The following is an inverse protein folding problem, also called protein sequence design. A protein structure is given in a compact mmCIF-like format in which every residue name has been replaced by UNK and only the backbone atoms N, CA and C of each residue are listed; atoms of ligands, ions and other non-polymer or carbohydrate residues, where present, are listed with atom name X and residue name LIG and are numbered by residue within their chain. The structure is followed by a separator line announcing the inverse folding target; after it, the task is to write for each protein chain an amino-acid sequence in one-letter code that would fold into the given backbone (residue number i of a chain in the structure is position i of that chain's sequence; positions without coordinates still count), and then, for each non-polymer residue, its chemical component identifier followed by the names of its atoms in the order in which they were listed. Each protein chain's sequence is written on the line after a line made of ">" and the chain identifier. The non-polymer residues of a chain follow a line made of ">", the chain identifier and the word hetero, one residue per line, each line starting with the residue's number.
data_IF_699012192085
#
_entry.id   IF_699012192085
#
_cell.length_a   1.000
_cell.length_b   1.000
_cell.length_c   1.000
_cell.angle_alpha   90.00
_cell.angle_beta   90.00
_cell.angle_gamma   90.00
#
_symmetry.space_group_name_H-M   'P 1'
#
loop_
_entity.id
_entity.type
_entity.pdbx_description
1 polymer ?
#
# COMPACT_ATOMS: atom_id res chain seq x y z
N UNK A 1 -26.13 8.36 21.73
CA UNK A 1 -25.14 9.30 21.62
C UNK A 1 -24.62 9.81 23.58
N UNK A 2 -23.79 9.35 24.50
CA UNK A 2 -23.44 9.46 25.57
C UNK A 2 -22.72 10.76 25.81
N UNK A 3 -23.01 11.19 27.42
CA UNK A 3 -22.43 12.30 27.47
C UNK A 3 -20.98 12.21 26.78
N UNK A 4 -20.40 11.57 27.18
CA UNK A 4 -18.62 11.76 26.84
C UNK A 4 -18.62 11.77 25.15
N UNK A 5 -19.54 11.60 24.26
CA UNK A 5 -19.24 11.52 22.99
C UNK A 5 -19.53 12.83 22.51
N UNK A 6 -21.08 13.16 23.30
CA UNK A 6 -21.28 14.94 23.33
C UNK A 6 -20.09 15.95 23.81
N UNK A 7 -19.51 15.77 24.55
CA UNK A 7 -18.44 16.19 24.88
C UNK A 7 -17.16 16.07 24.17
N UNK A 8 -17.07 15.25 23.31
CA UNK A 8 -15.86 14.72 22.25
C UNK A 8 -14.88 14.30 23.23
N UNK A 9 -14.91 14.02 23.91
CA UNK A 9 -14.33 12.87 25.05
C UNK A 9 -14.15 11.12 24.55
N UNK A 10 -14.81 10.78 24.08
CA UNK A 10 -15.00 9.64 23.32
C UNK A 10 -15.47 9.23 21.75
N UNK A 11 -14.87 8.50 21.03
CA UNK A 11 -15.95 8.50 19.41
C UNK A 11 -16.77 8.25 19.55
N UNK A 12 -17.67 8.83 18.30
CA UNK A 12 -18.68 8.78 18.02
C UNK A 12 -18.82 7.06 17.55
N UNK A 13 -18.11 6.88 16.07
CA UNK A 13 -17.92 5.68 15.70
C UNK A 13 -16.72 4.68 16.00
N UNK A 14 -17.27 3.55 16.19
CA UNK A 14 -15.60 2.78 15.88
C UNK A 14 -14.57 2.88 15.32
N UNK A 15 -14.90 3.57 13.67
CA UNK A 15 -13.89 3.72 12.66
C UNK A 15 -13.65 5.25 12.86
N UNK A 16 -13.87 5.93 13.65
CA UNK A 16 -13.18 7.14 13.67
C UNK A 16 -11.96 7.07 14.82
N UNK A 17 -11.21 7.77 15.05
CA UNK A 17 -9.58 7.94 15.74
C UNK A 17 -10.16 7.78 17.07
N UNK A 18 -9.27 7.11 17.73
CA UNK A 18 -9.45 7.20 19.69
C UNK A 18 -9.23 8.16 19.64
N UNK A 19 -10.04 8.54 20.73
CA UNK A 19 -10.12 10.00 21.88
C UNK A 19 -8.67 9.26 22.91
N UNK A 20 -7.84 9.84 23.62
CA UNK A 20 -7.25 9.87 24.45
C UNK A 20 -8.03 8.79 25.97
N UNK A 21 -8.90 9.39 26.17
CA UNK A 21 -10.23 8.28 27.10
C UNK A 21 -10.30 7.24 26.41
N UNK A 22 -10.60 6.93 25.14
CA UNK A 22 -10.57 5.62 24.29
C UNK A 22 -10.05 4.75 24.27
N UNK A 23 -8.50 5.07 24.49
CA UNK A 23 -7.26 4.67 24.71
C UNK A 23 -6.93 3.90 25.31
N UNK A 24 -7.44 4.83 26.68
CA UNK A 24 -7.27 4.54 28.24
C UNK A 24 -8.35 3.51 28.24
N UNK A 25 -9.32 3.35 28.32
CA UNK A 25 -10.85 2.28 28.70
C UNK A 25 -10.47 1.40 27.49
N UNK A 26 -9.87 1.58 26.28
CA UNK A 26 -9.95 0.67 25.43
C UNK A 26 -8.46 -0.45 25.80
N UNK A 27 -7.37 0.04 26.10
CA UNK A 27 -6.28 -0.51 26.90
C UNK A 27 -5.30 0.76 28.04
N UNK A 28 -5.34 0.46 28.86
CA UNK A 28 -4.61 1.14 29.64
C UNK A 28 -3.43 1.08 29.66
N UNK A 29 -2.45 -0.03 29.55
CA UNK A 29 -1.00 -0.28 29.50
C UNK A 29 -0.64 0.18 27.89
N UNK A 30 -1.65 -0.31 26.81
CA UNK A 30 -1.03 0.08 25.19
C UNK A 30 -1.30 1.73 25.69
N UNK A 31 -2.10 2.20 25.97
CA UNK A 31 -2.16 4.13 26.27
C UNK A 31 -0.95 4.51 26.96
N UNK A 32 -0.31 3.84 28.19
CA UNK A 32 0.96 4.21 28.41
C UNK A 32 2.11 4.25 27.86
N UNK A 33 2.23 2.58 27.20
CA UNK A 33 3.07 2.77 26.05
C UNK A 33 3.43 3.63 24.97
N UNK A 34 2.22 4.19 24.29
CA UNK A 34 2.17 4.76 23.27
C UNK A 34 2.99 6.28 23.56
N UNK A 35 2.16 6.55 24.76
CA UNK A 35 2.74 7.88 25.36
C UNK A 35 4.20 8.31 25.66
N UNK A 36 4.99 6.61 26.63
CA UNK A 36 6.17 6.61 26.49
C UNK A 36 7.20 6.85 25.19
N UNK A 37 6.80 5.89 24.09
CA UNK A 37 6.91 6.11 23.19
C UNK A 37 7.15 7.05 22.16
N UNK A 38 6.26 7.84 21.87
CA UNK A 38 5.91 9.31 21.63
C UNK A 38 7.19 10.34 22.17
N UNK A 39 7.44 9.94 24.11
CA UNK A 39 8.37 10.41 24.65
C UNK A 39 10.02 10.62 24.37
N UNK A 40 10.00 9.46 24.11
CA UNK A 40 11.41 8.90 23.53
C UNK A 40 11.56 8.80 22.35
N UNK A 41 10.48 8.90 21.50
CA UNK A 41 10.99 9.46 19.81
C UNK A 41 10.85 11.00 19.97
N UNK A 42 10.41 11.91 20.82
CA UNK A 42 10.90 12.92 20.85
C UNK A 42 12.07 13.55 21.77
N UNK A 43 12.59 13.23 22.80
CA UNK A 43 14.42 12.80 23.24
C UNK A 43 15.10 12.13 22.34
N UNK A 44 14.80 11.48 21.56
CA UNK A 44 15.72 10.38 20.64
C UNK A 44 16.00 11.57 19.32
N UNK A 45 15.56 12.85 19.79
CA UNK A 45 15.83 13.63 18.62
C UNK A 45 15.59 13.57 16.89
N UNK A 46 15.96 14.29 15.91
CA UNK A 46 15.83 14.37 15.25
C UNK A 46 16.70 13.11 14.25
N UNK A 47 16.03 12.19 13.36
CA UNK A 47 16.27 10.92 12.56
C UNK A 47 18.08 11.22 11.94
N UNK A 48 18.80 10.24 11.83
CA UNK A 48 19.85 10.29 11.11
C UNK A 48 19.61 11.25 10.32
N UNK A 49 20.27 11.85 9.69
CA UNK A 49 20.79 12.58 8.20
C UNK A 49 21.24 12.00 8.02
N UNK A 50 21.15 11.80 6.30
CA UNK A 50 22.19 11.04 5.21
C UNK A 50 23.41 11.80 5.43
N UNK A 51 24.87 11.33 4.84
CA UNK A 51 25.60 11.53 5.10
C UNK A 51 25.73 12.95 3.75
N UNK A 52 26.13 14.33 3.74
CA UNK A 52 25.75 14.98 2.77
C UNK A 52 26.36 14.66 1.42
N UNK A 53 27.29 13.88 1.35
CA UNK A 53 28.23 13.08 0.29
C UNK A 53 27.31 12.19 -0.57
N UNK A 54 25.90 11.58 0.09
CA UNK A 54 25.40 10.74 -0.84
C UNK A 54 23.94 10.75 -1.57
N UNK A 55 24.12 10.70 -2.64
CA UNK A 55 22.82 10.76 -3.28
C UNK A 55 21.47 10.56 -2.86
N UNK A 56 20.42 10.78 -2.02
CA UNK A 56 19.59 10.30 -1.71
C UNK A 56 18.24 9.29 -2.50
N UNK A 57 18.08 8.32 -2.22
CA UNK A 57 16.80 7.68 -3.20
C UNK A 57 15.69 8.73 -2.91
N UNK A 58 15.15 8.65 -4.10
CA UNK A 58 13.77 9.47 -3.82
C UNK A 58 12.54 8.65 -4.25
N UNK A 59 12.15 8.25 -3.62
CA UNK A 59 11.02 7.07 -3.36
C UNK A 59 9.63 7.90 -3.80
N UNK A 60 8.66 7.79 -5.11
CA UNK A 60 7.25 7.98 -5.36
C UNK A 60 6.41 6.59 -5.23
N UNK A 61 5.60 7.43 -4.27
CA UNK A 61 4.72 6.31 -3.75
C UNK A 61 2.97 7.00 -4.44
N UNK A 62 2.53 5.89 -4.76
CA UNK A 62 0.65 6.11 -5.36
C UNK A 62 0.06 4.65 -5.14
N UNK A 63 -1.40 4.60 -5.08
CA UNK A 63 -2.43 3.90 -4.76
C UNK A 63 -3.79 4.65 -5.19
N UNK A 64 -4.51 3.31 -5.45
CA UNK A 64 -6.08 4.08 -5.65
C UNK A 64 -5.71 4.56 -6.61
N UNK A 65 -6.02 4.32 -7.67
CA UNK A 65 -6.32 5.25 -9.30
C UNK A 65 -7.43 4.74 -9.34
N UNK A 66 -7.25 3.63 -9.70
CA UNK A 66 -8.63 2.70 -10.64
C UNK A 66 -9.55 3.26 -11.45
N UNK A 67 -8.76 2.76 -12.01
CA UNK A 67 -8.68 3.50 -13.95
C UNK A 67 -8.10 4.31 -14.18
N UNK A 68 -7.70 5.53 -13.60
CA UNK A 68 -7.26 6.49 -14.34
C UNK A 68 -5.80 6.90 -13.93
N UNK A 69 -4.99 7.35 -15.41
CA UNK A 69 -3.99 7.33 -15.46
C UNK A 69 -3.43 8.96 -15.47
N UNK A 70 -2.62 9.20 -14.26
CA UNK A 70 -2.36 10.64 -14.11
C UNK A 70 -1.27 10.83 -14.62
N UNK A 71 -1.52 12.52 -15.49
CA UNK A 71 -1.16 12.86 -16.57
C UNK A 71 0.13 13.54 -16.07
N UNK A 72 1.11 13.73 -14.26
CA UNK A 72 2.39 13.89 -14.15
C UNK A 72 2.43 12.93 -13.02
N UNK A 73 3.54 12.56 -13.22
CA UNK A 73 4.03 11.68 -12.12
C UNK A 73 5.46 12.36 -11.34
N UNK A 74 5.91 12.36 -10.19
CA UNK A 74 7.29 12.91 -10.11
C UNK A 74 8.18 12.43 -11.00
N UNK A 75 9.18 13.12 -10.79
CA UNK A 75 11.03 12.26 -11.04
C UNK A 75 10.82 11.49 -9.59
N UNK A 76 11.22 10.18 -10.14
CA UNK A 76 11.82 9.47 -8.79
C UNK A 76 12.77 8.36 -9.38
N UNK A 77 13.87 7.43 -8.16
CA UNK A 77 14.42 6.49 -8.78
C UNK A 77 13.62 4.91 -8.27
N UNK A 78 12.68 4.98 -7.51
CA UNK A 78 11.63 4.36 -7.31
C UNK A 78 10.22 4.59 -6.93
N UNK A 79 9.41 4.32 -7.88
CA UNK A 79 7.76 4.20 -7.75
C UNK A 79 7.24 2.63 -7.61
N UNK A 80 6.30 2.83 -6.22
CA UNK A 80 5.72 2.14 -5.92
C UNK A 80 4.43 2.33 -6.16
N UNK A 81 3.75 1.26 -6.56
CA UNK A 81 2.24 1.10 -6.81
C UNK A 81 1.57 0.53 -5.71
N UNK A 82 0.72 1.05 -4.63
CA UNK A 82 0.37 0.33 -3.61
C UNK A 82 -0.96 0.05 -3.49
N UNK A 83 -1.56 -0.74 -5.07
CA UNK A 83 -2.53 -1.45 -4.79
C UNK A 83 -3.98 -0.47 -5.59
N UNK A 84 -4.88 -1.30 -5.83
CA UNK A 84 -6.47 -0.52 -6.41
C UNK A 84 -6.20 0.60 -7.41
N UNK A 85 -5.42 -0.51 -8.57
CA UNK A 85 -4.97 0.45 -9.82
C UNK A 85 -5.74 0.46 -10.79
N UNK A 86 -7.25 -0.41 -10.24
CA UNK A 86 -7.93 -0.17 -11.12
C UNK A 86 -9.50 -0.63 -10.74
N UNK A 87 -10.90 -0.51 -11.60
CA UNK A 87 -12.29 -0.60 -11.43
C UNK A 87 -12.91 -2.28 -10.98
N UNK A 88 -12.32 -2.37 -12.18
CA UNK A 88 -13.09 -3.93 -12.07
C UNK A 88 -11.83 -5.09 -12.04
N UNK A 89 -10.96 -4.82 -12.34
CA UNK A 89 -10.05 -5.95 -11.69
C UNK A 89 -9.82 -6.64 -13.00
N UNK A 90 -10.12 -6.94 -14.11
CA UNK A 90 -10.16 -7.59 -15.33
C UNK A 90 -8.54 -7.08 -15.86
N UNK A 91 -8.14 -8.40 -16.92
CA UNK A 91 -6.71 -8.73 -17.20
C UNK A 91 -6.46 -7.87 -18.08
N UNK A 92 -7.41 -7.43 -18.92
CA UNK A 92 -7.25 -5.52 -19.77
C UNK A 92 -7.02 -4.25 -19.10
N UNK A 93 -7.41 -4.52 -18.20
CA UNK A 93 -7.97 -2.63 -17.31
C UNK A 93 -5.91 -3.23 -16.47
N UNK A 94 -5.75 -4.05 -15.82
CA UNK A 94 -4.35 -4.52 -15.27
C UNK A 94 -3.41 -4.00 -16.24
N UNK A 95 -3.75 -4.85 -17.44
CA UNK A 95 -2.07 -4.24 -18.53
C UNK A 95 -2.43 -3.38 -19.06
N UNK A 96 -3.16 -2.22 -19.06
CA UNK A 96 -3.33 -1.27 -19.21
C UNK A 96 -2.41 -0.23 -17.93
N UNK A 97 -2.84 -0.33 -16.95
CA UNK A 97 -2.10 0.13 -16.03
C UNK A 97 -0.91 -0.08 -15.87
N UNK A 98 -0.15 -1.75 -16.35
CA UNK A 98 1.01 -2.09 -16.06
C UNK A 98 2.12 -1.46 -17.37
N UNK A 99 1.53 -1.31 -18.44
CA UNK A 99 1.57 -0.78 -19.58
C UNK A 99 2.17 0.91 -19.47
N UNK A 100 1.44 1.61 -18.51
CA UNK A 100 1.27 2.87 -18.21
C UNK A 100 2.59 2.55 -17.17
N UNK A 101 2.56 2.13 -16.27
CA UNK A 101 3.60 2.43 -15.29
C UNK A 101 5.38 1.69 -16.12
N UNK A 102 5.27 0.74 -17.13
CA UNK A 102 6.49 0.46 -17.98
C UNK A 102 7.02 2.25 -18.11
N UNK A 103 5.86 2.51 -19.05
CA UNK A 103 6.13 3.80 -19.67
C UNK A 103 7.29 4.93 -18.57
N UNK A 104 6.68 4.84 -17.58
CA UNK A 104 7.88 5.38 -16.73
C UNK A 104 8.86 5.83 -16.06
N UNK A 105 9.79 6.96 -16.67
CA UNK A 105 11.40 6.83 -16.48
C UNK A 105 11.95 6.82 -14.91
N UNK A 106 10.70 5.84 -14.24
CA UNK A 106 12.04 5.56 -12.83
C UNK A 106 12.79 4.32 -13.21
N UNK A 107 13.50 4.38 -12.33
CA UNK A 107 14.89 3.24 -12.11
C UNK A 107 13.88 1.86 -11.87
N UNK A 108 13.60 1.86 -10.75
CA UNK A 108 12.78 0.96 -10.40
C UNK A 108 11.17 1.11 -10.44
N UNK A 109 10.12 -0.08 -10.40
CA UNK A 109 8.54 -0.11 -10.61
C UNK A 109 8.21 -1.02 -9.79
N UNK A 110 7.59 -0.74 -8.49
CA UNK A 110 7.15 -2.16 -8.03
C UNK A 110 5.61 -1.94 -7.49
N UNK A 111 5.14 -3.01 -7.86
CA UNK A 111 3.41 -2.89 -7.73
C UNK A 111 2.84 -3.87 -7.23
N UNK A 112 2.09 -3.63 -5.95
CA UNK A 112 1.34 -4.34 -4.89
C UNK A 112 -0.11 -4.70 -5.71
N UNK A 113 -0.90 -5.47 -5.72
CA UNK A 113 -2.13 -5.59 -6.13
C UNK A 113 -3.06 -5.37 -4.65
N UNK A 114 -3.98 -4.61 -4.93
CA UNK A 114 -5.25 -4.22 -4.12
C UNK A 114 -6.42 -4.94 -4.22
N UNK A 115 -7.59 -4.84 -3.06
CA UNK A 115 -8.55 -5.77 -3.02
C UNK A 115 -9.32 -5.34 -5.23
N UNK A 116 -9.35 -4.36 -5.48
CA UNK A 116 -9.74 -4.44 -7.02
C UNK A 116 -9.24 -4.95 -8.18
N UNK A 117 -8.01 -5.25 -7.65
CA UNK A 117 -7.17 -5.72 -8.71
C UNK A 117 -7.08 -7.33 -8.59
N UNK A 118 -8.96 -7.40 -8.97
CA UNK A 118 -9.19 -9.42 -8.86
C UNK A 118 -8.05 -10.15 -10.37
N UNK A 119 -7.16 -9.54 -10.73
CA UNK A 119 -6.80 -10.60 -11.74
C UNK A 119 -5.76 -11.42 -10.88
N UNK A 120 -4.80 -10.86 -9.92
CA UNK A 120 -3.57 -11.26 -9.24
C UNK A 120 -4.19 -12.09 -8.20
N UNK A 121 -5.86 -12.95 -8.26
CA UNK A 121 -6.87 -13.52 -6.92
C UNK A 121 -7.56 -14.25 -7.76
N UNK A 122 -6.62 -15.97 -8.09
CA UNK A 122 -7.45 -16.81 -9.09
C UNK A 122 -8.94 -16.93 -8.57
N UNK A 123 -8.90 -16.96 -7.27
CA UNK A 123 -10.64 -17.27 -6.59
C UNK A 123 -11.22 -15.56 -7.00
N UNK A 124 -11.07 -14.79 -7.61
CA UNK A 124 -11.74 -13.60 -7.48
C UNK A 124 -11.43 -13.19 -9.15
N UNK A 125 -11.05 -13.52 -9.84
CA UNK A 125 -10.59 -13.39 -11.56
C UNK A 125 -12.50 -13.58 -11.99
N UNK A 126 -12.40 -12.60 -13.00
CA UNK A 126 -13.81 -12.87 -13.94
C UNK A 126 -13.47 -14.07 -14.87
N UNK A 127 -15.08 -14.91 -14.89
CA UNK A 127 -14.89 -15.66 -15.52
C UNK A 127 -14.41 -15.23 -17.25
N UNK A 128 -14.62 -14.68 -17.68
CA UNK A 128 -13.97 -14.20 -18.63
C UNK A 128 -12.52 -14.12 -18.94
N UNK A 129 -11.50 -13.82 -18.02
CA UNK A 129 -10.50 -13.95 -17.75
C UNK A 129 -10.05 -15.11 -17.87
N UNK A 130 -10.75 -16.40 -16.84
CA UNK A 130 -10.42 -17.69 -16.25
C UNK A 130 -10.87 -18.04 -18.12
N UNK A 131 -11.91 -18.30 -18.36
CA UNK A 131 -11.77 -18.95 -19.73
C UNK A 131 -11.10 -18.75 -20.90
N UNK A 132 -10.58 -17.30 -20.98
CA UNK A 132 -9.90 -16.97 -22.10
C UNK A 132 -8.73 -17.15 -21.72
N UNK A 133 -8.06 -17.42 -20.79
CA UNK A 133 -6.86 -17.55 -20.03
C UNK A 133 -5.78 -16.64 -20.91
N UNK A 134 -6.18 -15.57 -20.12
CA UNK A 134 -5.41 -13.97 -20.46
C UNK A 134 -4.52 -14.10 -19.83
N UNK A 135 -3.42 -13.63 -19.96
CA UNK A 135 -2.32 -13.90 -18.87
C UNK A 135 -1.71 -11.96 -19.18
N UNK A 136 -1.49 -10.99 -18.42
CA UNK A 136 -0.87 -9.90 -17.87
C UNK A 136 0.94 -9.86 -17.76
N UNK A 137 1.13 -9.34 -18.77
CA UNK A 137 2.60 -9.05 -18.92
C UNK A 137 3.44 -7.87 -18.03
N UNK A 138 3.71 -8.40 -17.12
CA UNK A 138 4.51 -7.00 -16.17
C UNK A 138 5.93 -6.25 -16.58
N UNK A 139 6.15 -6.62 -17.47
CA UNK A 139 7.31 -5.95 -18.31
C UNK A 139 7.96 -5.39 -17.03
N UNK A 140 8.91 -4.20 -17.00
CA UNK A 140 10.39 -3.58 -15.86
C UNK A 140 9.07 -3.53 -14.76
N UNK A 141 8.03 -4.18 -14.89
CA UNK A 141 7.59 -3.66 -13.17
C UNK A 141 7.82 -5.08 -12.35
N UNK A 142 8.20 -4.80 -11.10
CA UNK A 142 8.58 -5.60 -10.07
C UNK A 142 7.17 -6.20 -9.32
N UNK A 143 6.08 -7.06 -9.60
CA UNK A 143 5.02 -7.66 -8.56
C UNK A 143 5.86 -8.14 -7.32
N UNK A 144 4.79 -7.84 -6.46
CA UNK A 144 5.87 -8.32 -5.12
C UNK A 144 4.19 -8.82 -4.23
N UNK A 145 4.12 -10.33 -3.89
CA UNK A 145 3.07 -10.65 -3.27
C UNK A 145 3.83 -11.76 -2.18
N UNK A 146 3.51 -11.28 -0.61
CA UNK A 146 4.35 -11.97 0.55
C UNK A 146 5.49 -12.40 -0.16
N UNK A 147 6.56 -11.07 -0.82
CA UNK A 147 7.61 -11.36 -1.35
C UNK A 147 8.57 -10.05 -1.05
N UNK A 148 9.58 -10.16 -0.86
CA UNK A 148 11.22 -9.41 -1.29
C UNK A 148 11.80 -8.97 -1.93
N UNK A 149 12.18 -8.08 -2.81
CA UNK A 149 13.13 -8.01 -3.51
C UNK A 149 14.32 -6.78 -3.31
N UNK A 150 15.30 -6.96 -3.85
CA UNK A 150 16.73 -5.79 -2.87
C UNK A 150 16.49 -5.16 -4.36
N UNK A 151 16.77 -3.72 -4.91
CA UNK A 151 16.91 -3.09 -5.70
C UNK A 151 18.25 -2.49 -5.19
N UNK A 152 19.20 -2.55 -6.57
CA UNK A 152 20.14 -1.77 -6.30
C UNK A 152 19.96 -0.55 -7.15
N UNK A 153 20.48 0.78 -6.72
CA UNK A 153 20.13 2.07 -6.94
C UNK A 153 21.89 2.77 -7.65
N UNK A 154 21.51 3.55 -8.55
CA UNK A 154 23.00 4.25 -9.30
C UNK A 154 23.91 4.99 -8.37
N UNK A 155 23.37 5.61 -7.04
CA UNK A 155 23.95 5.96 -6.05
C UNK A 155 24.54 4.89 -5.10
N UNK A 156 24.55 3.68 -5.55
CA UNK A 156 25.35 2.57 -5.00
C UNK A 156 24.60 2.39 -3.63
N UNK A 157 23.50 3.07 -3.56
CA UNK A 157 22.69 2.39 -2.17
C UNK A 157 21.71 0.78 -2.58
N UNK A 158 21.27 0.16 -1.67
CA UNK A 158 20.45 -0.94 -1.98
C UNK A 158 18.79 -0.58 -0.85
N UNK A 159 18.03 -0.83 -1.46
CA UNK A 159 16.68 -1.01 -0.51
C UNK A 159 16.36 -2.33 -0.88
N UNK A 160 15.81 -3.47 0.03
CA UNK A 160 14.62 -3.96 0.11
C UNK A 160 13.73 -4.02 0.02
N UNK A 161 12.48 -4.13 -0.32
CA UNK A 161 10.73 -3.54 -0.30
C UNK A 161 10.36 -5.13 -0.71
N UNK A 162 9.45 -5.06 0.74
CA UNK A 162 8.31 -6.26 0.56
C UNK A 162 6.72 -6.22 0.13
N UNK A 163 6.40 -6.50 -0.63
CA UNK A 163 4.87 -6.55 -0.74
C UNK A 163 4.28 -7.23 0.05
N UNK A 164 3.09 -6.50 0.52
CA UNK A 164 1.72 -7.17 1.45
C UNK A 164 0.57 -6.96 0.98
N UNK A 165 -0.03 -7.71 0.11
CA UNK A 165 -1.35 -7.50 -0.48
C UNK A 165 -2.44 -8.25 0.39
N UNK A 166 -2.13 -8.31 1.41
CA UNK A 166 -3.26 -9.09 2.67
C UNK A 166 -4.11 -8.23 2.74
N UNK A 167 -5.59 -8.22 2.46
CA UNK A 167 -6.59 -7.78 3.06
C UNK A 167 -7.47 -8.11 4.12
N UNK A 168 -8.26 -7.25 4.72
CA UNK A 168 -9.07 -8.07 5.18
C UNK A 168 -10.06 -8.97 5.00
N UNK A 169 -11.26 -9.77 5.77
CA UNK A 169 -12.11 -10.61 4.78
C UNK A 169 -13.44 -9.45 4.87
N UNK A 170 -13.55 -9.04 4.33
CA UNK A 170 -14.38 -7.66 3.83
C UNK A 170 -14.93 -7.88 2.07
N UNK A 171 -15.94 -6.91 2.20
CA UNK A 171 -16.15 -6.98 0.93
C UNK A 171 -16.88 -8.33 0.24
N UNK A 172 -17.20 -8.03 -1.49
CA UNK A 172 -17.99 -8.71 -2.54
C UNK A 172 -16.85 -10.12 -2.90
N UNK A 173 -17.25 -11.17 -2.97
CA UNK A 173 -16.24 -12.33 -3.54
C UNK A 173 -15.06 -12.00 -4.59
N UNK A 174 -15.75 -11.44 -5.24
CA UNK A 174 -14.60 -10.26 -6.72
C UNK A 174 -13.38 -9.45 -5.93
N UNK A 175 -13.48 -9.38 -5.08
CA UNK A 175 -12.08 -8.31 -4.16
C UNK A 175 -11.26 -9.85 -3.99
N UNK A 176 -9.91 -8.88 -4.20
CA UNK A 176 -8.74 -10.04 -4.41
C UNK A 176 -8.14 -10.43 -3.13
N UNK A 177 -7.38 -11.71 -3.23
CA UNK A 177 -6.22 -11.50 -1.69
C UNK A 177 -6.86 -11.42 -0.25
N UNK A 178 -7.78 -12.51 -0.36
CA UNK A 178 -8.63 -12.32 1.32
C UNK A 178 -7.59 -13.34 1.91
N UNK A 179 -7.58 -13.04 2.98
CA UNK A 179 -7.38 -14.06 4.08
C UNK A 179 -7.93 -15.67 3.88
N UNK A 180 -7.95 -16.59 3.76
CA UNK A 180 -8.53 -18.20 3.58
C UNK A 180 -9.75 -17.60 2.39
N UNK A 181 -9.65 -18.32 1.17
CA UNK A 181 -10.07 -19.30 0.57
C UNK A 181 -9.01 -20.54 0.56
N UNK A 182 -9.21 -21.24 1.78
CA UNK A 182 -8.82 -22.95 1.63
C UNK A 182 -9.68 -23.26 0.80
#
# INVERSE_FOLDING_TARGET
>A
MGLLVKLGLRRSMIWERPTILDEILDSPLQAVVWRLYLLFLWLRGTPVRPPRNRQPVKVVCMSDTHDAIPTSVPDGDLLIFAGDSTNDGSAASIQAQIDWLDSLPHQHKVFVCGNHDSWFDINARSEVDTLSHKSVALKSVHYLQRKSITLAFKCGRRLNVYGAPDLPKCGPSTFAVKPNKE
#
